data_IF_972165476676
#
_entry.id   IF_972165476676
#
_cell.length_a   1.000
_cell.length_b   1.000
_cell.length_c   1.000
_cell.angle_alpha   90.00
_cell.angle_beta   90.00
_cell.angle_gamma   90.00
#
_symmetry.space_group_name_H-M   'P 1'
#
loop_
_entity.id
_entity.type
_entity.pdbx_description
1 polymer ?
#
# COMPACT_ATOMS: atom_id res chain seq x y z
N UNK A 1 3.78 3.20 -23.35
CA UNK A 1 2.64 3.18 -23.85
C UNK A 1 1.96 4.27 -22.48
N UNK A 2 1.94 5.01 -23.02
CA UNK A 2 0.93 6.30 -21.72
C UNK A 2 -0.32 5.35 -20.96
N UNK A 3 0.11 5.85 -19.77
CA UNK A 3 -1.02 5.06 -19.23
C UNK A 3 -2.31 5.96 -18.68
N UNK A 4 -3.62 5.95 -18.04
CA UNK A 4 -4.64 6.08 -17.87
C UNK A 4 -4.22 6.73 -16.03
N UNK A 5 -4.25 7.62 -15.79
CA UNK A 5 -4.16 8.34 -14.48
C UNK A 5 -4.96 8.07 -13.59
N UNK A 6 -6.39 7.18 -13.87
CA UNK A 6 -7.20 6.21 -12.87
C UNK A 6 -6.37 4.71 -12.37
N UNK A 7 -5.35 4.87 -12.82
CA UNK A 7 -4.83 3.14 -13.00
C UNK A 7 -3.92 3.46 -11.61
N UNK A 8 -3.95 5.09 -11.25
CA UNK A 8 -2.52 4.55 -10.06
C UNK A 8 -3.77 5.39 -8.86
N UNK A 9 -3.64 4.88 -7.91
CA UNK A 9 -4.31 5.08 -6.67
C UNK A 9 -4.15 7.11 -6.27
N UNK A 10 -2.48 7.32 -6.12
CA UNK A 10 -2.69 8.59 -5.49
C UNK A 10 -3.15 9.75 -7.04
N UNK A 11 -3.09 9.52 -8.23
CA UNK A 11 -3.56 10.50 -9.16
C UNK A 11 -5.39 10.25 -9.16
N UNK A 12 -5.68 8.98 -9.04
CA UNK A 12 -7.30 8.79 -9.36
C UNK A 12 -7.97 9.45 -8.02
N UNK A 13 -7.51 9.07 -6.95
CA UNK A 13 -7.41 10.00 -5.71
C UNK A 13 -7.77 11.37 -5.75
N UNK A 14 -6.83 12.28 -6.60
CA UNK A 14 -6.77 13.69 -6.86
C UNK A 14 -8.13 14.50 -7.36
N UNK A 15 -8.03 13.12 -8.64
CA UNK A 15 -9.26 13.56 -9.67
C UNK A 15 -10.68 12.91 -8.44
N UNK A 16 -10.89 12.19 -8.16
CA UNK A 16 -11.96 11.72 -6.89
C UNK A 16 -12.19 12.90 -5.74
N UNK A 17 -11.22 13.66 -5.26
CA UNK A 17 -11.24 14.38 -4.38
C UNK A 17 -10.35 15.85 -4.36
N UNK A 18 -10.50 16.97 -5.61
CA UNK A 18 -9.87 17.53 -5.85
C UNK A 18 -9.24 18.71 -4.67
N UNK A 19 -10.31 18.73 -3.70
CA UNK A 19 -9.90 19.62 -2.80
C UNK A 19 -8.59 19.03 -2.14
N UNK A 20 -8.33 17.86 -1.96
CA UNK A 20 -7.05 17.51 -1.76
C UNK A 20 -6.03 17.66 -2.04
N UNK A 21 -5.67 17.93 -3.59
CA UNK A 21 -4.57 18.83 -4.32
C UNK A 21 -4.43 20.52 -3.29
N UNK A 22 -5.05 21.16 -2.75
CA UNK A 22 -5.15 22.09 -2.11
C UNK A 22 -4.32 22.00 -0.61
N UNK A 23 -4.82 20.79 0.21
CA UNK A 23 -4.36 20.51 1.27
C UNK A 23 -3.12 20.31 1.23
N UNK A 24 -2.37 18.90 0.07
CA UNK A 24 -1.50 18.63 0.07
C UNK A 24 -0.64 20.00 -0.53
N UNK A 25 -1.05 20.41 -1.53
CA UNK A 25 0.19 21.95 -1.76
C UNK A 25 0.24 22.99 -0.39
N UNK A 26 -0.61 23.23 0.61
CA UNK A 26 -0.12 23.69 1.96
C UNK A 26 0.55 23.24 2.97
N UNK A 27 0.31 21.85 3.01
CA UNK A 27 0.96 21.04 4.50
C UNK A 27 2.57 20.05 3.70
N UNK A 28 2.64 19.48 2.34
CA UNK A 28 3.75 19.45 1.60
C UNK A 28 5.35 19.64 2.62
N UNK A 29 5.18 21.13 3.29
CA UNK A 29 6.40 22.13 3.42
C UNK A 29 6.75 21.30 5.36
N UNK A 30 5.56 21.04 5.37
CA UNK A 30 5.14 20.54 7.15
C UNK A 30 5.37 19.07 7.91
N UNK A 31 6.26 18.46 6.81
CA UNK A 31 6.86 17.04 6.91
C UNK A 31 8.11 16.97 7.29
N UNK A 32 8.33 16.73 8.45
CA UNK A 32 10.03 16.30 8.54
C UNK A 32 10.13 14.62 8.84
N UNK A 33 10.98 14.32 7.82
CA UNK A 33 11.44 12.99 7.70
C UNK A 33 10.29 11.92 7.51
N UNK A 34 9.75 12.78 6.40
CA UNK A 34 7.99 11.79 6.17
C UNK A 34 7.04 11.83 6.77
N UNK A 35 6.61 12.32 7.73
CA UNK A 35 5.91 12.35 8.81
C UNK A 35 5.35 13.87 8.99
N UNK A 36 3.89 14.03 8.98
CA UNK A 36 3.50 15.13 9.09
C UNK A 36 3.72 15.50 10.78
N UNK A 37 3.75 16.25 11.28
CA UNK A 37 3.39 17.29 12.46
C UNK A 37 2.39 17.40 13.18
N UNK A 38 1.98 16.99 14.74
CA UNK A 38 0.50 17.21 14.82
C UNK A 38 -0.42 18.26 14.20
N UNK A 39 0.14 19.54 14.18
CA UNK A 39 -0.39 20.56 13.77
C UNK A 39 -0.09 20.45 12.39
N UNK A 40 0.46 20.11 11.76
CA UNK A 40 -0.14 19.51 9.91
C UNK A 40 -1.28 18.53 9.98
N UNK A 41 -1.39 17.78 10.68
CA UNK A 41 -2.42 16.89 10.69
C UNK A 41 -3.48 17.01 11.12
N UNK A 42 -3.68 18.00 12.06
CA UNK A 42 -4.71 18.76 12.59
C UNK A 42 -5.49 19.78 11.27
N UNK A 43 -4.25 20.76 11.08
CA UNK A 43 -4.99 21.23 9.65
C UNK A 43 -5.22 20.48 8.69
N UNK A 44 -4.84 19.16 7.95
CA UNK A 44 -4.97 18.04 6.90
C UNK A 44 -6.45 17.76 7.82
N UNK A 45 -7.00 17.37 8.69
CA UNK A 45 -8.04 17.49 9.37
C UNK A 45 -9.25 18.05 9.29
N UNK A 46 -8.87 19.12 9.64
CA UNK A 46 -10.09 20.65 9.44
C UNK A 46 -10.35 21.02 8.02
N UNK A 47 -9.24 20.74 7.38
CA UNK A 47 -9.80 21.29 5.92
C UNK A 47 -10.22 20.17 5.13
N UNK A 48 -10.16 18.82 5.46
CA UNK A 48 -10.81 18.20 4.77
C UNK A 48 -12.66 17.40 5.36
N UNK A 49 -12.48 17.55 6.78
CA UNK A 49 -14.35 17.86 7.40
C UNK A 49 -14.91 18.80 6.79
N UNK A 50 -14.25 20.37 6.67
CA UNK A 50 -14.68 21.57 5.36
C UNK A 50 -15.46 21.08 4.20
N UNK A 51 -14.15 20.21 3.55
CA UNK A 51 -14.49 19.83 2.09
C UNK A 51 -15.30 18.70 2.55
N UNK A 52 -16.11 18.13 3.32
CA UNK A 52 -16.62 16.86 4.14
C UNK A 52 -18.41 17.47 3.67
N UNK A 53 -18.01 18.28 4.58
CA UNK A 53 -19.27 19.34 4.98
C UNK A 53 -20.22 20.18 3.63
N UNK A 54 -19.16 20.49 3.13
CA UNK A 54 -19.17 21.45 1.89
C UNK A 54 -19.41 20.51 0.58
N UNK A 55 -18.82 18.88 0.40
CA UNK A 55 -19.88 17.79 -0.12
C UNK A 55 -21.13 17.26 0.36
N UNK A 56 -21.02 17.45 1.24
CA UNK A 56 -22.39 16.57 1.74
C UNK A 56 -23.35 17.65 1.47
N UNK A 57 -23.33 19.05 1.39
CA UNK A 57 -24.26 19.89 1.00
C UNK A 57 -24.73 20.07 -0.09
N UNK A 58 -24.26 19.11 -1.14
CA UNK A 58 -24.35 18.79 -2.54
C UNK A 58 -25.22 17.27 -2.67
N UNK A 59 -25.34 17.24 -1.94
CA UNK A 59 -25.32 15.67 -1.98
C UNK A 59 -27.22 15.60 -1.49
N UNK A 60 -28.15 15.07 -2.12
CA UNK A 60 -28.87 14.33 -1.88
C UNK A 60 -29.29 14.00 -0.20
N UNK A 61 -30.18 14.25 0.43
CA UNK A 61 -30.09 13.52 1.78
C UNK A 61 -30.31 12.00 1.99
N UNK A 62 -30.69 11.46 0.73
CA UNK A 62 -30.76 10.12 1.09
C UNK A 62 -29.54 9.38 0.55
N UNK A 63 -28.49 10.07 0.30
CA UNK A 63 -27.50 9.56 -0.43
C UNK A 63 -25.82 9.55 0.55
N UNK A 64 -26.58 10.61 1.74
CA UNK A 64 -25.67 11.28 2.76
C UNK A 64 -25.14 9.78 3.47
N UNK A 65 -23.90 9.45 3.88
CA UNK A 65 -23.25 8.87 4.20
C UNK A 65 -23.84 9.00 5.99
N UNK A 66 -24.26 7.92 6.35
CA UNK A 66 -25.17 8.09 8.00
C UNK A 66 -24.09 7.88 9.15
N UNK A 67 -22.91 8.31 8.81
CA UNK A 67 -21.33 8.00 9.89
C UNK A 67 -20.52 9.27 9.21
N UNK A 68 -19.79 9.49 9.45
CA UNK A 68 -18.53 10.25 9.26
C UNK A 68 -17.34 9.11 8.57
N UNK A 69 -17.37 8.27 9.08
CA UNK A 69 -16.25 7.04 8.54
C UNK A 69 -15.37 7.04 7.19
N UNK A 70 -16.22 7.61 6.21
CA UNK A 70 -15.60 7.80 4.89
C UNK A 70 -15.14 9.04 5.15
N UNK A 71 -15.43 10.30 5.83
CA UNK A 71 -14.74 11.47 6.17
C UNK A 71 -13.37 10.94 6.77
N UNK A 72 -13.20 10.50 7.71
CA UNK A 72 -12.02 9.98 8.28
C UNK A 72 -11.00 9.34 7.47
N UNK A 73 -11.59 8.25 6.62
CA UNK A 73 -10.70 7.50 5.48
C UNK A 73 -10.05 8.20 4.58
N UNK A 74 -11.04 9.27 3.88
CA UNK A 74 -10.58 10.33 2.92
C UNK A 74 -9.59 11.31 3.22
N UNK A 75 -10.10 11.66 4.32
CA UNK A 75 -8.37 12.95 5.61
C UNK A 75 -7.42 11.97 5.57
N UNK A 76 -7.31 10.67 5.82
CA UNK A 76 -6.33 9.48 6.13
C UNK A 76 -5.69 9.50 4.56
N UNK A 77 -6.32 9.15 4.02
CA UNK A 77 -5.68 8.70 2.37
C UNK A 77 -4.80 10.40 2.12
N UNK A 78 -5.40 11.29 2.24
CA UNK A 78 -5.01 12.90 2.54
C UNK A 78 -3.65 12.97 3.27
N UNK A 79 -3.51 12.88 4.19
CA UNK A 79 -2.53 12.42 5.06
C UNK A 79 -1.28 11.93 4.38
N UNK A 80 -1.53 10.54 4.17
CA UNK A 80 -0.38 9.64 3.47
C UNK A 80 -0.07 10.33 2.07
N UNK A 81 -0.70 11.11 1.28
CA UNK A 81 -0.58 11.75 0.25
C UNK A 81 0.23 13.38 -0.04
N UNK A 82 0.00 13.44 1.54
CA UNK A 82 0.89 14.64 2.19
C UNK A 82 2.74 14.39 2.34
N UNK A 83 2.44 13.05 3.18
CA UNK A 83 3.41 12.62 3.05
C UNK A 83 4.19 11.93 2.04
N UNK A 84 4.11 11.45 1.32
CA UNK A 84 3.71 10.96 -0.59
C UNK A 84 4.52 12.38 -0.88
N UNK A 85 3.99 13.11 -1.39
CA UNK A 85 4.53 14.76 -2.11
C UNK A 85 5.51 15.02 -1.31
N UNK A 86 5.97 14.77 0.01
CA UNK A 86 7.25 15.27 0.56
C UNK A 86 8.02 14.37 0.17
N UNK A 87 7.91 13.18 0.14
CA UNK A 87 9.10 12.26 -0.39
C UNK A 87 9.31 12.73 -2.39
N UNK A 88 8.62 13.47 -2.81
CA UNK A 88 8.89 13.85 -3.86
C UNK A 88 7.78 13.11 -5.37
N UNK A 89 6.30 12.31 -4.49
CA UNK A 89 5.90 11.73 -5.67
C UNK A 89 6.54 10.50 -6.16
N UNK A 90 7.39 9.66 -5.56
CA UNK A 90 7.93 8.59 -6.23
C UNK A 90 7.33 7.30 -6.42
N UNK A 91 6.63 6.80 -7.54
CA UNK A 91 5.92 6.04 -7.58
C UNK A 91 6.18 5.02 -8.61
N UNK A 92 6.23 3.62 -8.46
CA UNK A 92 7.02 2.17 -8.71
C UNK A 92 5.62 1.68 -9.48
N UNK A 93 5.87 1.18 -10.22
CA UNK A 93 4.73 0.07 -11.18
C UNK A 93 5.26 -1.10 -11.59
N UNK A 94 5.10 -2.13 -10.46
CA UNK A 94 4.80 -3.75 -10.42
C UNK A 94 3.95 -4.15 -12.19
N UNK A 95 4.92 -4.89 -13.50
CA UNK A 95 4.11 -5.42 -14.34
C UNK A 95 3.39 -6.68 -13.44
N UNK A 96 2.32 -7.60 -13.98
CA UNK A 96 1.59 -8.50 -13.14
C UNK A 96 2.27 -9.56 -13.39
N UNK A 97 2.93 -9.81 -14.29
CA UNK A 97 4.14 -11.25 -14.59
C UNK A 97 5.01 -11.11 -13.34
N UNK A 98 5.39 -10.13 -12.96
CA UNK A 98 5.94 -9.86 -12.00
C UNK A 98 5.80 -10.05 -10.37
N UNK A 99 4.19 -9.26 -10.32
CA UNK A 99 3.82 -9.21 -9.12
C UNK A 99 2.85 -11.07 -9.22
N UNK A 100 2.66 -11.73 -9.96
CA UNK A 100 2.68 -13.00 -10.14
C UNK A 100 3.45 -14.01 -9.10
N UNK A 101 5.11 -13.56 -9.47
CA UNK A 101 5.97 -14.24 -9.29
C UNK A 101 6.35 -14.08 -7.87
N UNK A 102 5.82 -12.58 -7.41
CA UNK A 102 6.33 -12.51 -6.07
C UNK A 102 5.45 -12.75 -5.22
N UNK A 103 3.93 -13.06 -5.42
CA UNK A 103 2.91 -13.59 -4.78
C UNK A 103 3.23 -15.17 -4.89
N UNK A 104 4.23 -15.87 -5.35
CA UNK A 104 4.59 -17.23 -4.93
C UNK A 104 5.86 -17.59 -4.82
N UNK A 105 6.31 -16.31 -3.51
CA UNK A 105 7.38 -16.18 -3.43
C UNK A 105 7.43 -15.92 -1.74
N UNK A 106 8.46 -16.98 -0.84
CA UNK A 106 8.29 -16.85 0.39
C UNK A 106 9.39 -15.82 0.54
N UNK A 107 8.99 -15.30 1.87
CA UNK A 107 10.01 -13.93 2.81
C UNK A 107 10.94 -15.05 3.44
N UNK A 108 10.69 -16.43 4.13
CA UNK A 108 11.54 -16.91 4.90
C UNK A 108 12.04 -16.37 5.97
N UNK A 109 13.42 -16.24 6.05
CA UNK A 109 13.88 -15.37 7.46
C UNK A 109 14.50 -14.13 6.91
N UNK A 110 13.81 -13.57 5.66
CA UNK A 110 14.49 -12.04 5.09
C UNK A 110 14.27 -11.17 6.35
N UNK A 111 15.09 -10.60 6.67
CA UNK A 111 15.24 -9.78 7.87
C UNK A 111 14.51 -7.86 7.20
N UNK A 112 14.10 -7.62 7.74
CA UNK A 112 13.78 -5.91 7.48
C UNK A 112 14.90 -4.92 6.86
N UNK A 113 16.30 -5.24 7.63
CA UNK A 113 17.35 -4.66 6.98
C UNK A 113 18.00 -4.89 5.88
N UNK A 114 17.56 -6.21 5.62
CA UNK A 114 18.03 -6.64 3.96
C UNK A 114 17.23 -6.00 3.04
N UNK A 115 16.21 -5.18 3.43
CA UNK A 115 15.67 -3.94 2.33
C UNK A 115 16.34 -3.44 2.51
N UNK A 116 16.81 -2.65 1.28
CA UNK A 116 16.77 -1.25 0.51
C UNK A 116 15.46 -0.12 0.14
N UNK A 117 15.34 0.41 0.93
CA UNK A 117 13.67 1.37 0.22
C UNK A 117 14.58 2.58 -0.56
N UNK A 118 14.25 2.58 -1.71
CA UNK A 118 14.66 3.38 -2.91
C UNK A 118 14.35 5.06 -2.44
N UNK A 119 13.06 4.96 -1.45
CA UNK A 119 12.32 6.67 -1.14
C UNK A 119 11.88 6.48 -0.19
N UNK A 120 12.05 7.24 0.75
CA UNK A 120 11.49 7.13 2.46
C UNK A 120 10.10 7.36 2.19
N UNK A 121 9.62 7.70 1.44
CA UNK A 121 8.04 7.40 1.38
C UNK A 121 7.78 7.56 -0.44
N UNK A 122 6.93 6.62 -0.85
CA UNK A 122 7.02 6.15 -2.56
C UNK A 122 5.61 5.51 -2.43
N UNK A 123 5.25 5.48 -3.61
CA UNK A 123 3.76 4.66 -3.74
C UNK A 123 4.19 2.88 -4.36
N UNK A 124 3.54 2.19 -4.31
CA UNK A 124 4.21 0.98 -5.33
C UNK A 124 2.78 -0.12 -5.35
N UNK A 125 2.64 0.40 -7.25
CA UNK A 125 1.67 -0.17 -7.77
C UNK A 125 1.41 -1.41 -8.62
N UNK A 126 0.43 -2.05 -8.65
CA UNK A 126 0.52 -3.41 -9.02
C UNK A 126 -0.87 -2.97 -10.54
N UNK A 127 0.33 -2.97 -11.69
CA UNK A 127 -0.55 -3.28 -12.99
C UNK A 127 -1.47 -4.12 -13.05
N UNK A 128 -3.20 -3.54 -13.61
CA UNK A 128 -4.02 -4.04 -13.65
C UNK A 128 -4.73 -4.25 -12.29
N UNK A 129 -3.97 -3.96 -10.97
CA UNK A 129 -4.58 -4.82 -9.45
C UNK A 129 -4.48 -6.19 -9.70
N UNK A 130 -4.74 -6.52 -7.69
CA UNK A 130 -5.08 -7.88 -7.84
C UNK A 130 -6.31 -8.47 -8.17
N UNK A 131 -6.03 -9.66 -8.04
CA UNK A 131 -7.76 -10.66 -8.25
C UNK A 131 -8.70 -10.66 -6.60
N UNK A 132 -7.81 -9.95 -5.76
CA UNK A 132 -8.52 -10.03 -4.44
C UNK A 132 -8.67 -8.27 -3.89
N UNK A 133 -9.84 -8.07 -3.34
CA UNK A 133 -10.53 -6.69 -2.69
C UNK A 133 -10.68 -6.58 -1.12
N UNK A 134 -10.77 -5.62 -0.71
CA UNK A 134 -11.15 -5.35 0.75
C UNK A 134 -12.58 -5.44 1.33
N UNK A 135 -12.71 -5.58 2.30
CA UNK A 135 -14.34 -5.54 2.55
C UNK A 135 -15.26 -4.53 1.87
N UNK A 136 -16.42 -4.70 1.57
CA UNK A 136 -16.94 -3.66 0.99
C UNK A 136 -17.78 -3.42 -0.10
N UNK A 137 -17.84 -2.73 -1.09
CA UNK A 137 -18.71 -2.82 -2.72
C UNK A 137 -16.73 -3.01 -3.29
N UNK A 138 -17.89 -3.69 -4.53
CA UNK A 138 -16.55 -4.65 -5.35
C UNK A 138 -15.30 -3.55 -5.62
N UNK A 139 -14.22 -3.97 -5.30
CA UNK A 139 -13.18 -3.41 -5.57
C UNK A 139 -11.66 -4.54 -5.39
N UNK A 140 -10.68 -3.85 -5.99
CA UNK A 140 -9.25 -4.80 -6.25
C UNK A 140 -8.29 -4.33 -5.45
N UNK A 141 -7.21 -4.88 -5.06
CA UNK A 141 -6.16 -4.05 -4.33
C UNK A 141 -5.37 -3.56 -5.45
N UNK A 142 -5.26 -2.62 -5.39
CA UNK A 142 -4.22 -1.85 -6.62
C UNK A 142 -2.51 -1.13 -6.27
N UNK A 143 -2.50 -1.24 -4.85
CA UNK A 143 -1.32 -0.57 -4.72
C UNK A 143 -0.73 -0.50 -3.36
N UNK A 144 0.18 0.16 -2.78
CA UNK A 144 0.31 0.38 -1.20
C UNK A 144 1.02 1.84 -1.03
N UNK A 145 1.11 2.59 -0.54
CA UNK A 145 1.94 3.73 0.33
C UNK A 145 3.52 3.06 1.01
N UNK A 146 4.07 2.94 1.10
CA UNK A 146 5.68 2.66 1.57
C UNK A 146 5.71 3.60 2.38
N UNK A 147 5.78 3.58 3.40
CA UNK A 147 6.40 4.89 3.88
C UNK A 147 7.70 4.61 5.28
N UNK A 148 9.01 4.74 5.62
CA UNK A 148 9.73 4.71 6.19
C UNK A 148 10.22 5.95 6.85
N UNK A 149 10.22 5.43 8.30
CA UNK A 149 10.75 6.45 9.23
C UNK A 149 11.93 6.29 9.68
N UNK A 150 12.94 6.98 9.59
CA UNK A 150 14.28 6.72 10.60
C UNK A 150 13.94 7.18 12.01
N UNK A 151 14.62 6.64 13.18
CA UNK A 151 15.03 7.32 14.25
C UNK A 151 15.14 9.10 13.73
N UNK A 152 14.55 9.40 15.05
CA UNK A 152 14.23 11.11 14.88
C UNK A 152 15.49 11.64 15.29
N UNK A 153 16.23 12.88 15.34
CA UNK A 153 17.54 13.41 15.52
C UNK A 153 17.90 13.03 16.97
N UNK A 154 16.94 12.92 18.02
CA UNK A 154 17.11 12.26 19.35
C UNK A 154 17.49 10.89 19.50
N UNK A 155 17.36 9.91 18.87
CA UNK A 155 16.92 8.40 19.01
C UNK A 155 15.55 8.15 19.44
N UNK A 156 15.15 8.71 19.73
CA UNK A 156 13.76 8.47 21.08
C UNK A 156 12.47 7.91 20.48
N UNK A 157 12.56 7.67 18.98
CA UNK A 157 11.40 7.24 18.01
C UNK A 157 12.15 6.14 17.47
N UNK A 158 11.59 4.73 17.88
CA UNK A 158 12.00 3.66 17.30
C UNK A 158 11.91 3.01 15.64
N UNK A 159 12.37 3.24 14.67
CA UNK A 159 12.31 3.15 13.37
C UNK A 159 11.38 2.12 12.96
N UNK A 160 10.25 2.97 12.13
CA UNK A 160 9.62 2.12 11.75
C UNK A 160 9.25 1.98 9.80
N UNK A 161 8.59 0.98 9.85
CA UNK A 161 7.89 0.59 8.05
C UNK A 161 6.14 0.59 8.43
N UNK A 162 5.76 1.45 7.57
CA UNK A 162 4.17 1.30 7.63
C UNK A 162 4.14 1.05 6.08
N UNK A 163 2.87 0.37 6.01
CA UNK A 163 2.21 0.04 4.48
C UNK A 163 0.66 0.25 4.49
N UNK A 164 0.01 1.51 3.95
CA UNK A 164 -1.14 1.76 2.94
C UNK A 164 -1.51 1.52 2.30
N UNK A 165 -2.23 0.16 1.98
CA UNK A 165 -3.10 -0.91 0.78
C UNK A 165 -3.60 0.04 0.44
N UNK A 166 -3.60 0.50 -0.97
CA UNK A 166 -4.83 0.61 -1.40
C UNK A 166 -5.86 -0.45 -2.07
N UNK A 167 -6.83 0.47 -2.62
CA UNK A 167 -7.77 -0.46 -3.79
C UNK A 167 -8.68 0.70 -4.93
N UNK A 168 -8.80 0.09 -5.39
CA UNK A 168 -10.00 0.84 -6.35
C UNK A 168 -11.30 -0.47 -6.75
N UNK A 169 -12.30 0.71 -6.93
CA UNK A 169 -13.47 0.55 -7.17
C UNK A 169 -13.29 -0.19 -8.68
N UNK A 170 -14.50 -1.29 -8.88
CA UNK A 170 -14.61 -1.74 -9.82
C UNK A 170 -15.97 -1.56 -10.45
N UNK A 171 -17.09 -0.58 -9.92
CA UNK A 171 -18.11 -0.94 -10.23
C UNK A 171 -18.20 0.65 -11.54
N UNK A 172 -16.91 1.19 -11.70
CA UNK A 172 -16.65 2.31 -12.36
C UNK A 172 -16.22 3.38 -11.40
N UNK A 173 -15.55 4.54 -12.79
CA UNK A 173 -15.29 5.75 -11.78
C UNK A 173 -16.35 6.97 -11.57
N UNK A 174 -15.96 7.10 -10.15
CA UNK A 174 -16.73 8.01 -9.59
C UNK A 174 -16.43 9.16 -9.53
N UNK A 175 -17.05 10.53 -9.93
CA UNK A 175 -16.97 11.42 -10.71
C UNK A 175 -17.99 12.41 -10.22
N UNK A 176 -17.77 13.97 -10.50
CA UNK A 176 -18.54 14.98 -9.76
C UNK A 176 -18.44 15.03 -8.58
N UNK A 177 -19.13 16.07 -8.14
CA UNK A 177 -19.90 16.25 -6.84
C UNK A 177 -19.85 15.28 -6.02
N UNK A 178 -19.25 15.16 -4.55
CA UNK A 178 -19.42 14.06 -3.68
C UNK A 178 -18.83 12.66 -4.21
N UNK A 179 -18.40 12.88 -5.22
CA UNK A 179 -17.31 11.56 -6.13
C UNK A 179 -16.64 10.10 -4.65
N UNK A 180 -16.00 11.15 -4.19
CA UNK A 180 -15.00 10.83 -3.09
C UNK A 180 -15.82 10.30 -2.29
N UNK A 181 -16.87 10.67 -1.74
CA UNK A 181 -17.61 10.13 -0.87
C UNK A 181 -18.71 8.92 -1.18
N UNK A 182 -19.37 9.24 -2.42
CA UNK A 182 -20.01 7.77 -2.92
C UNK A 182 -18.87 7.07 -3.54
N UNK A 183 -18.05 7.14 -4.30
CA UNK A 183 -17.12 6.25 -5.11
C UNK A 183 -15.51 5.90 -3.62
N UNK A 184 -16.13 5.79 -2.48
CA UNK A 184 -14.78 5.61 -1.82
C UNK A 184 -14.41 4.75 -1.51
N UNK A 185 -13.10 4.47 -1.93
CA UNK A 185 -12.34 3.30 -1.90
C UNK A 185 -11.44 2.92 -0.54
N UNK A 186 -11.66 1.31 0.05
CA UNK A 186 -11.32 0.84 0.91
C UNK A 186 -9.46 0.75 0.94
N UNK A 187 -9.34 0.83 2.36
CA UNK A 187 -7.91 1.01 2.73
C UNK A 187 -7.29 -0.23 3.99
N UNK A 188 -6.24 -0.46 3.85
CA UNK A 188 -5.69 -0.85 4.96
C UNK A 188 -4.39 -0.39 5.60
N UNK A 189 -4.83 0.08 6.91
CA UNK A 189 -3.06 0.50 7.38
C UNK A 189 -2.63 -0.57 7.89
N UNK A 190 -1.15 -0.69 7.91
CA UNK A 190 -0.58 -1.49 8.45
C UNK A 190 1.44 -1.08 8.96
N UNK A 191 1.17 -0.17 10.74
CA UNK A 191 2.46 0.05 11.01
C UNK A 191 3.09 -0.71 11.59
N UNK A 192 4.50 -1.42 11.13
CA UNK A 192 5.21 -2.10 11.62
C UNK A 192 6.63 -1.00 12.66
N UNK A 193 6.21 -1.36 13.61
CA UNK A 193 7.39 -0.80 14.63
C UNK A 193 8.71 -1.48 14.57
N UNK A 194 10.02 -1.39 14.41
CA UNK A 194 11.23 -1.87 14.26
C UNK A 194 12.09 -2.12 15.57
N UNK A 195 12.18 -2.55 16.12
CA UNK A 195 12.81 -2.88 17.44
C UNK A 195 14.26 -2.91 17.30
N UNK A 196 15.03 -3.71 15.92
CA UNK A 196 16.46 -4.28 15.73
C UNK A 196 16.48 -4.50 14.39
N UNK A 197 17.20 -4.27 13.65
CA UNK A 197 18.02 -4.65 12.38
C UNK A 197 17.78 -5.74 11.96
N UNK A 198 17.76 -7.06 13.45
CA UNK A 198 17.11 -8.66 12.77
C UNK A 198 15.83 -8.89 12.64
N UNK A 199 14.75 -7.73 12.91
CA UNK A 199 13.34 -8.13 13.09
C UNK A 199 13.12 -8.50 11.41
N UNK A 200 12.24 -9.73 11.71
CA UNK A 200 11.93 -10.58 10.01
C UNK A 200 9.99 -9.91 10.11
N UNK A 201 9.54 -9.89 8.74
CA UNK A 201 8.34 -9.10 8.45
C UNK A 201 6.97 -9.24 9.63
N UNK A 202 7.00 -11.15 9.40
CA UNK A 202 6.70 -11.87 10.72
C UNK A 202 6.60 -11.49 12.05
N UNK A 203 7.70 -11.40 12.61
CA UNK A 203 7.57 -11.18 14.12
C UNK A 203 7.41 -9.51 14.31
N UNK A 204 7.99 -8.29 12.58
CA UNK A 204 6.90 -7.38 13.15
C UNK A 204 5.33 -7.09 13.41
N UNK A 205 4.91 -8.15 12.73
CA UNK A 205 3.59 -8.10 12.14
C UNK A 205 2.63 -8.37 13.50
N UNK A 206 3.29 -9.88 14.40
CA UNK A 206 2.81 -10.49 15.13
C UNK A 206 3.15 -9.40 16.44
N UNK A 207 3.92 -8.49 16.43
CA UNK A 207 4.24 -7.23 17.71
C UNK A 207 2.98 -6.23 17.18
N UNK A 208 2.55 -5.82 16.30
CA UNK A 208 1.50 -4.76 16.22
C UNK A 208 0.70 -5.64 16.39
N UNK A 209 0.16 -6.82 15.78
CA UNK A 209 -1.13 -7.56 15.90
C UNK A 209 -1.87 -7.27 17.59
N UNK A 210 -0.47 -7.95 18.18
CA UNK A 210 -0.20 -8.11 19.87
C UNK A 210 -0.29 -6.78 20.63
N UNK A 211 0.48 -5.71 20.14
CA UNK A 211 0.43 -4.06 20.46
C UNK A 211 -1.52 -3.64 20.04
N UNK A 212 -1.69 -4.19 18.92
CA UNK A 212 -2.89 -3.45 18.47
C UNK A 212 -2.84 -2.67 17.57
N UNK A 213 -1.77 -2.22 17.27
CA UNK A 213 -1.48 -1.05 16.48
C UNK A 213 -2.12 -1.46 14.90
N UNK A 214 -2.59 -2.46 14.22
CA UNK A 214 -2.93 -2.51 12.57
C UNK A 214 -5.18 -2.73 13.22
N UNK A 215 -5.15 -2.12 14.58
CA UNK A 215 -6.86 -1.71 14.98
C UNK A 215 -7.88 -3.08 14.77
N UNK A 216 -7.09 -4.26 15.28
CA UNK A 216 -7.64 -5.39 14.85
C UNK A 216 -8.96 -5.43 16.24
N UNK A 217 -8.74 -4.61 17.26
CA UNK A 217 -9.41 -4.72 18.33
C UNK A 217 -10.53 -3.27 18.49
N UNK A 218 -10.94 -2.80 18.88
CA UNK A 218 -11.42 -1.71 19.36
C UNK A 218 -10.66 -1.26 20.79
N UNK A 219 -10.36 0.04 20.90
CA UNK A 219 -9.47 0.96 21.54
C UNK A 219 -10.82 0.96 23.06
N UNK A 220 -10.38 0.13 23.58
CA UNK A 220 -10.87 0.61 25.43
C UNK A 220 -11.25 1.87 26.04
N UNK A 221 -9.82 2.73 25.88
CA UNK A 221 -9.86 3.63 26.40
C UNK A 221 -10.36 4.80 25.51
N UNK A 222 -10.40 4.80 24.32
CA UNK A 222 -11.75 5.82 23.14
C UNK A 222 -12.85 5.45 23.20
N UNK A 223 -13.45 4.28 23.28
CA UNK A 223 -15.00 3.61 23.65
C UNK A 223 -14.92 4.26 24.85
N UNK A 224 -14.69 4.15 26.08
CA UNK A 224 -14.81 4.61 27.50
C UNK A 224 -14.80 6.59 27.01
N UNK A 225 -13.86 6.96 26.67
CA UNK A 225 -14.04 8.31 26.30
C UNK A 225 -15.50 9.00 25.91
N UNK A 226 -15.70 7.80 24.82
CA UNK A 226 -17.16 8.27 23.94
C UNK A 226 -18.18 7.84 24.58
N UNK A 227 -18.08 7.02 25.00
CA UNK A 227 -19.71 6.54 26.12
C UNK A 227 -19.58 7.79 27.22
N UNK A 228 -18.62 8.11 27.79
CA UNK A 228 -18.91 9.23 28.75
C UNK A 228 -18.81 10.61 28.40
N UNK A 229 -18.52 11.13 27.07
CA UNK A 229 -18.97 12.53 26.28
C UNK A 229 -19.83 12.06 26.13
N UNK A 230 -20.65 11.33 25.78
CA UNK A 230 -22.02 11.04 25.68
C UNK A 230 -23.03 11.24 26.61
N UNK A 231 -22.18 10.48 27.30
CA UNK A 231 -23.43 10.75 28.61
C UNK A 231 -23.75 12.47 29.53
N UNK A 232 -22.14 13.10 29.36
CA UNK A 232 -22.55 14.32 29.61
C UNK A 232 -22.96 15.25 28.73
N UNK A 233 -23.12 15.02 27.29
CA UNK A 233 -23.91 15.89 26.55
C UNK A 233 -25.43 15.29 26.81
N UNK A 234 -25.71 14.33 27.27
CA UNK A 234 -27.07 14.21 27.80
C UNK A 234 -27.15 14.98 29.25
N UNK A 235 -26.41 14.66 30.13
CA UNK A 235 -26.48 15.60 31.49
C UNK A 235 -27.18 16.77 30.94
N UNK A 236 -26.23 17.51 30.06
CA UNK A 236 -26.49 18.81 29.32
C UNK A 236 -27.76 19.08 28.52
N UNK A 237 -28.37 17.79 28.73
CA UNK A 237 -29.73 17.92 27.36
C UNK A 237 -29.84 18.14 26.22
N UNK A 238 -28.91 17.45 25.46
CA UNK A 238 -28.12 17.83 24.41
C UNK A 238 -28.94 16.62 23.74
N UNK A 239 -29.97 16.20 22.55
CA UNK A 239 -30.20 14.96 22.33
C UNK A 239 -29.12 13.83 21.46
N UNK A 240 -28.28 13.52 21.72
CA UNK A 240 -27.37 12.48 21.22
C UNK A 240 -27.72 11.31 21.80
N UNK A 241 -27.56 10.60 20.38
CA UNK A 241 -28.12 9.16 19.98
C UNK A 241 -26.51 8.15 20.62
N UNK A 242 -26.60 7.21 20.90
CA UNK A 242 -25.61 6.15 21.29
C UNK A 242 -26.08 5.15 19.67
N UNK A 243 -25.18 4.68 18.49
CA UNK A 243 -25.19 4.11 17.61
C UNK A 243 -25.31 2.86 18.23
N UNK A 244 -25.50 1.75 17.38
CA UNK A 244 -25.52 0.28 17.82
C UNK A 244 -24.03 -0.17 18.06
N UNK A 245 -23.32 0.54 16.95
CA UNK A 245 -21.80 0.11 17.35
C UNK A 245 -21.28 2.15 16.73
N UNK A 246 -19.92 1.81 17.60
CA UNK A 246 -19.03 2.94 17.82
C UNK A 246 -17.97 3.56 16.63
N UNK A 247 -17.31 4.04 15.89
CA UNK A 247 -16.67 4.44 14.83
C UNK A 247 -15.71 3.32 15.04
N UNK A 248 -15.12 3.10 16.32
CA UNK A 248 -13.77 2.16 16.67
C UNK A 248 -14.09 1.14 16.67
N UNK A 249 -15.44 0.50 16.84
CA UNK A 249 -15.70 -0.80 16.57
C UNK A 249 -16.43 -1.41 15.57
N UNK A 250 -16.43 -0.48 14.50
CA UNK A 250 -17.06 -0.24 13.12
C UNK A 250 -14.92 -0.98 12.78
N UNK A 251 -14.38 0.32 12.62
CA UNK A 251 -12.66 -0.09 12.20
C UNK A 251 -12.29 -1.02 12.39
N UNK A 252 -12.65 -1.55 13.54
CA UNK A 252 -12.07 -3.01 14.26
C UNK A 252 -12.32 -4.20 13.97
N UNK A 253 -13.95 -4.41 13.52
CA UNK A 253 -15.25 -5.15 12.42
C UNK A 253 -14.17 -5.20 11.17
N UNK A 254 -14.21 -3.97 10.58
CA UNK A 254 -13.26 -3.63 9.29
C UNK A 254 -12.13 -4.51 9.02
N UNK A 255 -11.34 -4.14 10.29
CA UNK A 255 -10.11 -4.32 9.85
C UNK A 255 -10.05 -6.34 10.06
N UNK A 256 -10.59 -6.33 11.58
CA UNK A 256 -10.82 -8.09 11.46
C UNK A 256 -10.85 -8.59 10.00
N UNK A 257 -12.31 -8.66 9.22
CA UNK A 257 -12.33 -8.62 7.85
C UNK A 257 -11.16 -8.58 6.83
N UNK A 258 -10.42 -7.43 6.85
CA UNK A 258 -9.77 -7.15 5.65
C UNK A 258 -8.37 -8.05 6.17
N UNK A 259 -7.95 -7.86 7.35
CA UNK A 259 -6.72 -8.48 7.90
C UNK A 259 -5.89 -9.77 6.83
N UNK A 260 -7.21 -10.87 6.85
CA UNK A 260 -6.32 -12.20 6.21
C UNK A 260 -5.95 -11.87 5.06
N UNK A 261 -6.87 -10.98 3.90
CA UNK A 261 -6.14 -10.62 2.85
C UNK A 261 -4.97 -9.30 2.43
N UNK A 262 -4.59 -8.53 3.47
CA UNK A 262 -4.28 -7.92 3.76
C UNK A 262 -2.74 -8.14 4.39
N UNK A 263 -2.75 -9.02 5.02
CA UNK A 263 -1.53 -10.13 5.62
C UNK A 263 -1.04 -10.59 4.38
N UNK A 264 -1.94 -11.34 3.03
CA UNK A 264 -0.82 -11.21 2.14
C UNK A 264 -0.24 -10.94 1.55
N UNK A 265 -0.97 -9.72 1.46
CA UNK A 265 -0.47 -8.31 0.55
C UNK A 265 0.64 -7.51 1.07
N UNK A 266 0.87 -7.93 2.45
CA UNK A 266 2.04 -7.24 2.79
C UNK A 266 2.97 -8.10 2.67
N UNK A 267 3.05 -9.41 2.46
CA UNK A 267 3.89 -10.24 2.28
C UNK A 267 4.76 -10.38 0.43
N UNK A 268 3.69 -10.15 -0.48
CA UNK A 268 3.79 -9.58 -1.74
C UNK A 268 4.67 -8.41 -1.56
N UNK A 269 4.27 -6.67 -1.02
CA UNK A 269 4.71 -6.12 -0.87
C UNK A 269 6.33 -5.86 -0.50
N UNK A 270 6.51 -6.66 1.05
CA UNK A 270 7.87 -6.85 1.09
C UNK A 270 8.67 -7.97 0.41
N UNK A 271 8.24 -8.53 -0.23
CA UNK A 271 8.60 -9.27 -1.40
C UNK A 271 8.98 -8.03 -2.84
N UNK A 272 8.34 -7.52 -2.88
CA UNK A 272 8.46 -5.87 -4.33
C UNK A 272 9.44 -5.46 -3.63
N UNK A 273 9.57 -5.18 -1.94
CA UNK A 273 11.08 -4.41 -1.75
C UNK A 273 12.21 -5.03 -1.70
N UNK A 274 12.42 -6.02 -1.07
CA UNK A 274 13.48 -7.07 -1.70
C UNK A 274 13.75 -6.90 -2.78
N UNK A 275 12.48 -7.17 -4.43
CA UNK A 275 13.23 -6.94 -5.64
C UNK A 275 13.77 -5.95 -5.66
N UNK A 276 13.53 -4.79 -4.97
CA UNK A 276 13.67 -3.45 -5.41
C UNK A 276 14.82 -3.27 -4.70
N UNK A 277 15.59 -4.10 -3.84
CA UNK A 277 17.29 -3.94 -2.72
C UNK A 277 18.19 -4.61 -3.59
N UNK A 278 17.86 -5.95 -4.43
CA UNK A 278 18.17 -6.58 -5.26
C UNK A 278 19.40 -5.61 -6.75
N UNK A 279 18.30 -5.34 -7.65
CA UNK A 279 18.47 -4.66 -8.44
C UNK A 279 17.45 -4.31 -9.51
N UNK A 280 17.04 -2.98 -9.20
CA UNK A 280 16.02 -2.38 -10.00
C UNK A 280 16.79 -1.50 -11.53
N UNK A 281 16.66 -1.99 -12.39
CA UNK A 281 16.51 -1.19 -13.08
C UNK A 281 15.39 -0.43 -13.56
N UNK A 282 14.83 0.83 -12.90
CA UNK A 282 14.05 1.19 -13.14
C UNK A 282 14.09 1.70 -14.40
N UNK A 283 12.63 1.62 -15.30
CA UNK A 283 12.70 2.50 -16.54
C UNK A 283 12.62 3.80 -16.73
N UNK A 284 12.32 4.07 -18.30
CA UNK A 284 12.39 5.82 -17.97
C UNK A 284 10.80 6.41 -17.41
N UNK A 285 10.84 7.61 -16.58
CA UNK A 285 9.55 8.31 -16.31
C UNK A 285 8.38 8.11 -17.49
N UNK A 286 7.28 7.35 -17.07
CA UNK A 286 6.27 7.52 -17.70
C UNK A 286 5.13 8.94 -17.32
N UNK A 287 4.88 9.04 -17.88
CA UNK A 287 3.90 10.32 -17.96
C UNK A 287 2.34 9.84 -18.17
N UNK A 288 1.01 10.43 -17.35
CA UNK A 288 -0.53 9.80 -17.92
C UNK A 288 -0.81 10.26 -18.98
N UNK A 289 -1.73 9.94 -19.75
CA UNK A 289 -2.17 10.40 -20.84
C UNK A 289 -3.56 11.62 -20.65
N UNK A 290 -3.67 11.92 -19.60
CA UNK A 290 -4.53 13.45 -19.20
C UNK A 290 -3.36 14.31 -18.92
N UNK A 291 -2.04 14.16 -18.57
CA UNK A 291 -1.08 15.19 -18.51
C UNK A 291 -1.32 16.21 -19.34
N UNK A 292 -1.15 16.95 -19.05
CA UNK A 292 -0.89 18.23 -20.12
C UNK A 292 0.38 18.09 -21.31
N UNK A 293 0.30 17.74 -22.41
CA UNK A 293 1.87 17.00 -23.07
C UNK A 293 2.36 18.34 -23.46
N UNK A 294 2.27 19.79 -23.46
CA UNK A 294 3.14 20.99 -23.49
C UNK A 294 3.79 20.81 -22.42
N UNK A 295 3.31 20.59 -20.62
CA UNK A 295 4.27 20.79 -19.59
C UNK A 295 5.23 19.37 -19.48
N UNK A 296 4.45 18.44 -20.38
CA UNK A 296 5.18 17.13 -20.30
C UNK A 296 7.05 17.31 -21.28
N UNK A 297 6.82 18.05 -22.46
CA UNK A 297 7.63 17.85 -23.13
C UNK A 297 8.70 19.18 -22.52
N UNK A 298 8.00 19.80 -21.64
CA UNK A 298 9.04 20.99 -21.13
C UNK A 298 9.82 20.60 -20.59
N UNK A 299 9.36 19.08 -19.17
CA UNK A 299 9.67 18.73 -18.36
C UNK A 299 11.20 17.89 -19.04
N UNK A 300 10.31 16.93 -20.38
CA UNK A 300 11.67 16.22 -20.25
C UNK A 300 12.84 16.75 -21.83
N UNK A 301 12.58 17.95 -21.96
CA UNK A 301 13.31 18.35 -23.43
C UNK A 301 14.04 19.74 -23.22
N UNK A 302 13.28 20.87 -21.95
CA UNK A 302 13.62 21.57 -21.53
C UNK A 302 15.26 21.72 -21.05
N UNK A 303 16.34 22.81 -21.87
CA UNK A 303 17.97 22.92 -21.34
C UNK A 303 17.94 23.18 -20.16
N UNK A 304 17.24 23.94 -19.00
CA UNK A 304 17.23 24.39 -18.30
C UNK A 304 16.08 23.83 -16.72
N UNK A 305 17.36 23.49 -15.81
CA UNK A 305 16.79 22.91 -14.33
C UNK A 305 15.43 23.60 -13.52
N UNK A 306 15.38 25.11 -13.86
CA UNK A 306 14.31 26.09 -13.13
C UNK A 306 13.33 25.41 -14.22
N UNK A 307 13.38 25.48 -15.52
CA UNK A 307 11.99 25.32 -15.87
C UNK A 307 11.12 24.03 -16.10
N UNK A 308 12.43 23.25 -16.18
CA UNK A 308 12.11 21.89 -16.19
C UNK A 308 11.23 21.49 -14.51
N UNK A 309 11.54 22.21 -13.48
CA UNK A 309 11.06 22.05 -12.16
C UNK A 309 9.86 23.26 -12.02
N UNK A 310 9.74 23.84 -13.25
CA UNK A 310 8.12 25.09 -13.33
C UNK A 310 7.12 24.18 -13.67
N UNK A 311 7.76 23.52 -14.80
CA UNK A 311 6.47 22.69 -15.48
C UNK A 311 6.13 21.62 -14.78
N UNK A 312 6.76 20.83 -14.03
CA UNK A 312 7.14 19.71 -13.14
C UNK A 312 5.74 19.96 -11.98
N UNK A 313 6.47 21.17 -11.32
CA UNK A 313 5.29 21.76 -10.16
C UNK A 313 3.89 22.47 -10.87
N UNK A 314 3.64 22.67 -11.63
CA UNK A 314 2.56 23.05 -12.62
C UNK A 314 1.53 21.32 -12.48
N UNK A 315 2.44 20.52 -13.04
CA UNK A 315 1.87 18.96 -13.42
C UNK A 315 1.36 18.31 -11.95
N UNK A 316 2.20 18.88 -10.97
CA UNK A 316 2.11 18.14 -9.61
C UNK A 316 0.98 18.88 -8.70
N UNK A 317 0.66 20.29 -8.87
CA UNK A 317 -0.74 21.66 -9.00
C UNK A 317 -1.79 20.81 -9.05
N UNK A 318 -1.73 20.38 -10.83
CA UNK A 318 -2.84 19.92 -11.52
C UNK A 318 -2.99 18.08 -11.02
N UNK A 319 -2.42 17.51 -10.15
CA UNK A 319 -2.66 16.41 -9.35
C UNK A 319 -1.62 15.28 -10.37
N UNK A 320 -0.83 15.77 -11.45
CA UNK A 320 0.04 14.40 -12.28
C UNK A 320 1.45 14.68 -12.03
N UNK A 321 2.10 13.29 -11.83
CA UNK A 321 3.38 13.23 -11.80
C UNK A 321 3.20 11.98 -12.85
N UNK A 322 4.79 11.75 -12.75
CA UNK A 322 5.53 10.93 -13.65
C UNK A 322 5.92 9.41 -12.68
N UNK A 323 5.66 7.90 -13.58
CA UNK A 323 5.48 6.43 -12.40
C UNK A 323 6.96 6.48 -13.41
N UNK A 324 7.92 5.40 -12.85
CA UNK A 324 8.63 4.38 -13.69
C UNK A 324 8.15 2.88 -13.51
N UNK A 325 8.22 2.35 -14.18
CA UNK A 325 7.98 0.96 -14.16
C UNK A 325 9.37 -0.25 -13.84
N UNK A 326 9.04 -0.99 -13.05
CA UNK A 326 9.97 -2.09 -12.62
C UNK A 326 10.24 -2.53 -14.50
N UNK A 327 11.43 -2.45 -14.60
CA UNK A 327 12.57 -3.08 -15.99
C UNK A 327 12.96 -4.24 -15.26
N UNK A 328 12.33 -5.09 -14.98
CA UNK A 328 12.75 -6.56 -15.13
C UNK A 328 12.60 -7.49 -15.83
N UNK A 329 13.57 -7.74 -16.93
CA UNK A 329 14.03 -8.58 -18.10
C UNK A 329 13.83 -10.19 -17.07
N UNK A 330 13.09 -10.64 -17.38
CA UNK A 330 12.29 -11.94 -17.24
C UNK A 330 13.67 -12.77 -18.53
N UNK A 331 15.03 -12.83 -17.63
CA UNK A 331 16.24 -13.38 -18.88
C UNK A 331 16.15 -15.01 -18.30
N UNK A 332 16.14 -15.83 -19.43
CA UNK A 332 16.71 -17.40 -19.69
C UNK A 332 17.72 -17.50 -19.47
N UNK A 333 18.06 -16.87 -17.86
CA UNK A 333 19.65 -17.24 -17.12
C UNK A 333 18.87 -17.57 -15.79
N UNK A 334 18.24 -18.65 -15.73
CA UNK A 334 18.66 -19.25 -14.40
C UNK A 334 17.76 -21.31 -14.24
N UNK A 335 18.71 -21.54 -15.82
CA UNK A 335 17.70 -23.30 -15.90
C UNK A 335 19.35 -23.74 -15.43
N UNK A 336 20.12 -23.34 -14.81
CA UNK A 336 21.33 -24.51 -14.75
C UNK A 336 21.69 -24.43 -13.26
N UNK A 337 20.87 -24.30 -12.51
CA UNK A 337 21.90 -24.66 -10.87
C UNK A 337 20.39 -25.80 -10.74
N UNK A 338 19.57 -26.58 -10.94
CA UNK A 338 18.42 -27.47 -10.32
C UNK A 338 17.98 -28.32 -10.90
N UNK A 339 18.96 -28.88 -12.37
CA UNK A 339 18.41 -30.06 -13.06
C UNK A 339 18.88 -31.07 -12.52
N UNK A 340 19.49 -31.18 -11.44
CA UNK A 340 20.61 -31.95 -10.87
C UNK A 340 19.93 -33.09 -9.66
N UNK A 341 18.52 -32.54 -9.46
CA UNK A 341 18.00 -33.91 -8.67
C UNK A 341 16.81 -34.76 -9.61
N UNK A 342 17.64 -35.64 -9.87
CA UNK A 342 16.76 -37.03 -10.54
C UNK A 342 15.93 -37.15 -9.96
N UNK A 343 14.45 -37.47 -9.97
CA UNK A 343 14.05 -37.95 -8.99
C UNK A 343 12.93 -39.67 -8.94
N UNK A 344 14.13 -39.98 -9.96
CA UNK A 344 13.71 -41.58 -10.11
C UNK A 344 13.82 -42.78 -8.90
N UNK A 345 14.22 -42.32 -7.66
CA UNK A 345 14.30 -43.18 -6.79
C UNK A 345 13.09 -42.74 -5.86
N UNK A 346 12.10 -42.09 -6.45
CA UNK A 346 10.82 -42.76 -5.71
C UNK A 346 9.59 -42.65 -7.32
N UNK A 347 9.41 -44.37 -7.64
CA UNK A 347 7.85 -44.74 -8.41
C UNK A 347 7.15 -43.80 -8.71
N UNK A 348 6.71 -42.16 -8.43
CA UNK A 348 5.63 -41.78 -8.15
C UNK A 348 5.41 -40.78 -8.86
N UNK A 349 4.73 -40.51 -9.82
CA UNK A 349 4.47 -39.84 -10.79
C UNK A 349 3.94 -38.31 -10.07
N UNK A 350 4.40 -37.54 -10.12
CA UNK A 350 4.36 -35.93 -9.80
C UNK A 350 3.53 -35.11 -11.04
N UNK A 351 2.41 -34.93 -10.75
CA UNK A 351 1.56 -33.72 -11.48
C UNK A 351 2.18 -32.91 -11.65
N UNK A 352 1.89 -31.71 -12.34
CA UNK A 352 2.24 -30.50 -12.85
C UNK A 352 2.15 -29.20 -11.28
N UNK A 353 3.44 -28.76 -10.34
CA UNK A 353 2.87 -28.15 -9.97
C UNK A 353 4.13 -26.84 -9.94
N UNK A 354 3.73 -25.78 -9.01
CA UNK A 354 4.33 -24.53 -8.53
C UNK A 354 5.67 -25.06 -7.29
N UNK A 355 7.15 -24.72 -7.85
CA UNK A 355 7.60 -24.84 -6.88
C UNK A 355 8.05 -23.16 -6.60
N UNK A 356 7.61 -23.28 -5.07
CA UNK A 356 7.60 -21.64 -4.58
C UNK A 356 9.32 -20.93 -4.36
N UNK A 357 8.82 -19.96 -4.81
CA UNK A 357 10.38 -19.31 -4.97
C UNK A 357 10.74 -19.10 -3.95
N UNK A 358 11.43 -18.44 -3.29
CA UNK A 358 12.29 -18.00 -2.17
C UNK A 358 13.46 -16.41 -1.76
N UNK A 359 13.78 -16.23 -0.81
CA UNK A 359 15.11 -14.89 -1.06
C UNK A 359 16.46 -15.92 -0.36
N UNK A 360 17.41 -15.63 -0.75
CA UNK A 360 18.89 -16.60 -0.16
C UNK A 360 19.45 -15.65 0.18
N UNK A 361 20.04 -15.15 1.69
CA UNK A 361 21.03 -14.80 2.01
C UNK A 361 22.46 -15.16 1.61
N UNK A 362 23.22 -15.08 0.54
CA UNK A 362 24.23 -15.71 -0.01
C UNK A 362 25.50 -14.98 0.49
N UNK A 363 25.97 -15.26 1.58
CA UNK A 363 27.60 -14.70 1.58
C UNK A 363 28.72 -14.19 0.47
N UNK A 364 29.22 -13.04 0.04
CA UNK A 364 29.85 -12.91 -0.71
C UNK A 364 31.05 -11.98 -0.10
N UNK A 365 32.03 -10.97 -1.20
CA UNK A 365 32.85 -10.33 -0.92
C UNK A 365 34.00 -11.13 0.07
N UNK A 366 35.04 -10.16 0.06
CA UNK A 366 36.26 -10.91 0.80
C UNK A 366 35.86 -11.37 2.48
N UNK A 367 36.53 -13.09 2.49
CA UNK A 367 36.56 -13.54 3.37
C UNK A 367 34.88 -13.79 3.71
N UNK A 368 34.06 -13.60 3.06
CA UNK A 368 32.44 -13.52 3.29
C UNK A 368 31.60 -13.15 4.50
N UNK A 369 32.51 -11.95 4.63
CA UNK A 369 31.87 -11.30 5.53
C UNK A 369 30.93 -10.58 5.04
N UNK A 370 30.23 -10.22 4.05
CA UNK A 370 29.11 -9.53 3.15
C UNK A 370 28.01 -10.47 3.31
N UNK A 371 26.83 -9.59 3.52
CA UNK A 371 25.43 -10.43 2.64
C UNK A 371 24.84 -10.12 1.62
N UNK A 372 24.43 -10.61 0.18
CA UNK A 372 23.47 -10.01 -1.09
C UNK A 372 22.70 -11.13 -0.92
N UNK A 373 21.56 -10.25 -1.25
CA UNK A 373 19.90 -11.02 -1.07
C UNK A 373 19.94 -11.42 -2.67
N UNK A 374 19.45 -12.69 -2.73
CA UNK A 374 19.30 -13.49 -4.20
C UNK A 374 17.68 -13.81 -4.71
N UNK A 375 17.29 -13.19 -5.29
CA UNK A 375 15.70 -14.00 -5.49
C UNK A 375 15.79 -15.35 -6.25
N UNK A 376 15.34 -16.56 -5.97
CA UNK A 376 15.49 -17.90 -6.34
C UNK A 376 13.93 -17.96 -6.54
N UNK A 377 13.61 -17.77 -8.08
CA UNK A 377 12.48 -17.87 -9.19
C UNK A 377 11.61 -19.05 -8.48
N UNK A 378 9.96 -18.53 -8.19
CA UNK A 378 9.17 -19.85 -8.62
C UNK A 378 9.28 -20.36 -9.85
N UNK A 379 9.33 -21.96 -9.87
CA UNK A 379 9.74 -22.03 -11.30
C UNK A 379 8.73 -23.65 -11.63
N UNK A 380 7.77 -23.17 -12.68
CA UNK A 380 6.70 -24.61 -12.62
C UNK A 380 7.53 -25.76 -13.17
N UNK A 381 6.99 -26.67 -11.88
CA UNK A 381 7.56 -27.91 -12.63
C UNK A 381 6.79 -29.20 -13.36
N UNK A 382 7.28 -29.74 -14.41
CA UNK A 382 6.97 -30.56 -15.23
C UNK A 382 5.42 -29.65 -15.74
N UNK A 383 5.85 -28.80 -16.40
CA UNK A 383 4.92 -28.18 -17.20
C UNK A 383 4.64 -28.75 -18.71
N UNK A 384 5.24 -29.91 -19.22
CA UNK A 384 4.57 -30.88 -19.80
C UNK A 384 3.58 -30.96 -19.75
N UNK A 385 3.27 -31.35 -17.95
CA UNK A 385 1.95 -32.42 -18.19
C UNK A 385 0.83 -31.65 -17.76
N UNK A 386 1.06 -30.21 -18.21
CA UNK A 386 -0.52 -29.45 -18.15
C UNK A 386 -0.41 -28.42 -17.08
N UNK A 387 -1.68 -27.53 -17.17
CA UNK A 387 -1.74 -26.26 -15.80
C UNK A 387 -1.56 -27.38 -14.79
N UNK A 388 -0.98 -26.99 -13.63
CA UNK A 388 -1.06 -27.53 -12.00
C UNK A 388 -2.04 -27.12 -11.89
N UNK A 389 -3.12 -28.51 -10.97
CA UNK A 389 -4.17 -28.23 -10.49
C UNK A 389 -3.84 -27.25 -9.47
N UNK A 390 -5.11 -26.35 -8.85
CA UNK A 390 -5.28 -25.62 -8.32
C UNK A 390 -5.26 -26.03 -6.65
N UNK A 391 -4.90 -26.22 -6.00
CA UNK A 391 -4.78 -27.01 -4.25
C UNK A 391 -5.95 -27.84 -3.80
N UNK A 392 -5.44 -28.57 -3.29
CA UNK A 392 -6.19 -29.61 -2.94
C UNK A 392 -6.87 -28.99 -1.33
N UNK A 393 -8.49 -28.74 -1.50
CA UNK A 393 -9.07 -29.05 -0.50
C UNK A 393 -8.94 -30.34 0.71
N UNK A 394 -8.10 -30.23 1.36
CA UNK A 394 -8.32 -30.87 2.57
C UNK A 394 -9.49 -30.97 3.54
N UNK A 395 -10.93 -31.54 3.24
CA UNK A 395 -11.42 -31.53 3.77
C UNK A 395 -11.32 -32.31 5.44
N UNK A 396 -11.44 -31.73 6.38
CA UNK A 396 -11.02 -32.12 7.29
C UNK A 396 -12.13 -32.73 8.06
N UNK A 397 -12.16 -34.26 7.96
CA UNK A 397 -13.42 -34.87 8.32
C UNK A 397 -12.89 -35.28 9.72
N UNK A 398 -14.76 -34.98 10.77
CA UNK A 398 -14.52 -34.82 12.36
C UNK A 398 -13.88 -36.23 12.81
N UNK A 399 -13.22 -37.13 12.01
CA UNK A 399 -12.39 -38.28 13.41
C UNK A 399 -11.65 -37.98 13.85
N UNK A 400 -10.64 -36.63 13.18
CA UNK A 400 -9.14 -36.66 13.96
C UNK A 400 -9.11 -35.26 14.77
N UNK A 401 -10.43 -35.71 15.75
CA UNK A 401 -10.00 -34.85 16.90
C UNK A 401 -10.01 -35.10 18.16
#
# INVERSE_FOLDING_TARGET
MAFDADALHPMRFLRQFPEAKAIIRREVNHCHNGLLSGEAFQRVVNAGMTAYNQALDKLPFEKRPATTDIAVAAIGTAAHLVAFAAGGRNSIWLPAEIVALLGRTELGDIRLADMRLPFRCFYLGFAGGLEVGLPGAPNVIDGAYVESFARGPNNDVAPSLSFYITSRRTDGPHRGPGAWILGHEPHFFAPLTLNSPGDTLQGALDRAISANDVGLRPDPDALARLRQGVEEARNDGFPVGLPALSGYERDALYNQAAYPTARNVLALLCNALCLLSTEPALGAPEWPKQAPASLVNVVENATTPKRRRTAAGRLAEDGYFAVRRLDFRLGMAESRADEAADPDLSGREVAAHWRRGHWRRQPHGPGLTERRLIWIRPVLVRQDRGEPAVGHLYAVTEQDR
#
